data_IF_086644515593
#
_entry.id   IF_086644515593
#
_cell.length_a   1.000
_cell.length_b   1.000
_cell.length_c   1.000
_cell.angle_alpha   90.00
_cell.angle_beta   90.00
_cell.angle_gamma   90.00
#
_symmetry.space_group_name_H-M   'P 1'
#
loop_
_entity.id
_entity.type
_entity.pdbx_description
1 polymer ?
#
# COMPACT_ATOMS: atom_id res chain seq x y z
N UNK A 1 1.41 1.06 0.08
CA UNK A 1 1.60 -0.35 -0.72
C UNK A 1 2.39 -1.48 -0.37
N UNK A 2 1.77 -2.53 -0.79
CA UNK A 2 2.54 -3.54 -0.61
C UNK A 2 4.09 -3.44 -0.31
N UNK A 3 4.50 -4.00 0.90
CA UNK A 3 6.04 -3.79 1.30
C UNK A 3 6.51 -2.80 1.99
N UNK A 4 5.43 -1.31 1.68
CA UNK A 4 5.63 -0.03 2.49
C UNK A 4 4.55 0.31 2.98
N UNK A 5 4.25 -0.36 4.36
CA UNK A 5 2.96 -0.34 4.94
C UNK A 5 2.74 0.46 6.43
N UNK A 6 4.56 1.25 6.49
CA UNK A 6 4.42 1.81 7.47
C UNK A 6 3.72 3.17 7.67
N UNK A 7 3.21 3.93 6.80
CA UNK A 7 2.45 5.27 7.04
C UNK A 7 1.11 4.49 7.22
N UNK A 8 0.77 3.42 7.10
CA UNK A 8 -0.59 3.20 7.02
C UNK A 8 -0.57 2.46 8.42
N UNK A 9 0.63 1.68 8.76
CA UNK A 9 0.56 0.99 10.31
C UNK A 9 0.62 2.21 11.55
N UNK A 10 1.39 3.36 11.31
CA UNK A 10 1.00 4.68 11.95
C UNK A 10 -0.21 4.86 12.26
N UNK A 11 -1.01 4.84 10.80
CA UNK A 11 -2.60 5.89 10.94
C UNK A 11 -3.17 4.60 11.94
N UNK A 12 -3.26 3.90 11.27
CA UNK A 12 -4.02 2.33 12.03
C UNK A 12 -3.66 2.25 13.61
N UNK A 13 -2.32 2.36 13.92
CA UNK A 13 -2.26 1.90 15.74
C UNK A 13 -2.47 3.63 16.03
N UNK A 14 -2.48 4.40 15.82
CA UNK A 14 -3.19 5.73 16.29
C UNK A 14 -4.95 5.95 16.50
N UNK A 15 -5.95 5.48 15.69
CA UNK A 15 -6.74 5.08 15.61
C UNK A 15 -7.39 3.63 16.71
N UNK A 16 -6.53 2.77 17.04
CA UNK A 16 -6.62 1.80 17.74
C UNK A 16 -6.27 2.13 19.11
N UNK A 17 -5.23 2.73 18.97
CA UNK A 17 -4.41 2.73 20.99
C UNK A 17 -5.55 2.45 21.82
N UNK A 18 -6.57 3.77 21.97
CA UNK A 18 -7.79 3.53 23.18
C UNK A 18 -8.46 2.49 23.16
N UNK A 19 -8.42 1.61 21.85
CA UNK A 19 -9.52 0.16 22.04
C UNK A 19 -8.88 -0.91 21.99
N UNK A 20 -7.58 -1.36 22.31
CA UNK A 20 -7.15 -2.56 22.48
C UNK A 20 -6.02 -2.44 23.53
N UNK A 21 -5.80 -3.34 24.43
CA UNK A 21 -4.90 -3.31 25.31
C UNK A 21 -3.34 -3.66 25.02
N UNK A 22 -3.03 -4.09 23.65
CA UNK A 22 -1.58 -4.51 23.46
C UNK A 22 -1.86 -4.35 21.48
N UNK A 23 -0.75 -3.51 21.62
CA UNK A 23 -0.32 -3.50 19.71
C UNK A 23 0.70 -4.25 19.97
N UNK A 24 1.42 -4.75 18.45
CA UNK A 24 2.62 -5.09 18.91
C UNK A 24 2.95 -5.47 16.81
N UNK A 25 3.74 -5.12 16.23
CA UNK A 25 4.28 -5.25 15.08
C UNK A 25 5.34 -6.60 14.68
N UNK A 26 4.64 -7.42 14.05
CA UNK A 26 5.15 -8.67 13.35
C UNK A 26 6.73 -8.33 12.77
N UNK A 27 7.87 -8.95 12.19
CA UNK A 27 8.78 -9.27 11.76
C UNK A 27 8.14 -8.54 9.93
N UNK A 28 6.95 -9.08 9.50
CA UNK A 28 6.92 -8.66 8.46
C UNK A 28 6.36 -7.18 7.93
N UNK A 29 5.85 -7.08 9.41
CA UNK A 29 5.09 -5.54 9.45
C UNK A 29 3.63 -5.49 9.81
N UNK A 30 2.77 -6.85 9.85
CA UNK A 30 1.70 -6.26 10.32
C UNK A 30 1.46 -5.89 11.56
N UNK A 31 0.03 -5.07 11.69
CA UNK A 31 -0.11 -4.69 12.90
C UNK A 31 -0.65 -5.67 13.61
N UNK A 32 -1.06 -6.29 14.82
CA UNK A 32 -1.36 -7.15 15.57
C UNK A 32 -1.94 -6.70 16.97
N UNK A 33 -3.34 -6.47 16.93
CA UNK A 33 -4.04 -5.51 18.18
C UNK A 33 -4.79 -6.74 18.86
N UNK A 34 -4.47 -6.61 20.05
CA UNK A 34 -5.24 -7.55 21.27
C UNK A 34 -6.36 -6.84 22.39
N UNK A 35 -7.37 -7.00 22.48
CA UNK A 35 -8.17 -6.93 23.10
C UNK A 35 -8.49 -8.29 24.38
N UNK A 36 -8.34 -7.78 24.97
CA UNK A 36 -8.61 -9.03 26.08
C UNK A 36 -10.32 -9.21 26.55
N UNK A 37 -11.11 -10.62 25.77
CA UNK A 37 -12.55 -11.05 26.32
C UNK A 37 -12.26 -10.89 27.74
N UNK A 38 -14.24 -11.15 28.13
CA UNK A 38 -14.31 -10.96 29.43
C UNK A 38 -14.97 -12.10 30.15
N UNK A 39 -14.85 -13.12 29.43
CA UNK A 39 -15.43 -14.74 29.13
C UNK A 39 -14.63 -15.34 29.98
N UNK A 40 -15.64 -15.89 30.81
CA UNK A 40 -15.00 -17.31 31.99
C UNK A 40 -14.95 -18.28 30.91
N UNK A 41 -13.77 -19.88 31.74
CA UNK A 41 -13.21 -20.59 30.81
C UNK A 41 -14.33 -21.39 30.09
N UNK A 42 -13.57 -21.73 28.77
CA UNK A 42 -12.24 -21.56 28.11
C UNK A 42 -13.02 -20.46 26.96
N UNK A 43 -12.06 -18.96 27.12
CA UNK A 43 -12.54 -17.89 26.34
C UNK A 43 -12.48 -18.26 24.54
N UNK A 44 -13.18 -18.41 23.68
CA UNK A 44 -13.55 -18.42 22.47
C UNK A 44 -12.31 -17.04 21.88
N UNK A 45 -11.11 -17.44 21.31
CA UNK A 45 -10.66 -16.75 20.43
C UNK A 45 -11.31 -16.17 18.85
N UNK A 46 -11.33 -14.93 19.05
CA UNK A 46 -11.66 -14.16 17.18
C UNK A 46 -10.71 -13.45 16.91
N UNK A 47 -10.54 -13.62 15.76
CA UNK A 47 -9.35 -13.10 15.27
C UNK A 47 -9.97 -12.43 14.14
N UNK A 48 -10.09 -11.14 13.72
CA UNK A 48 -10.74 -10.10 12.28
C UNK A 48 -9.19 -9.75 11.56
N UNK A 49 -9.31 -10.11 10.58
CA UNK A 49 -7.96 -9.67 9.74
C UNK A 49 -8.29 -8.51 8.15
N UNK A 50 -7.78 -7.71 8.11
CA UNK A 50 -8.01 -6.62 6.91
C UNK A 50 -6.22 -6.43 6.87
N UNK A 51 -6.22 -6.41 5.29
CA UNK A 51 -5.20 -5.79 4.97
C UNK A 51 -4.68 -4.64 5.20
N UNK A 52 -2.96 -3.85 5.37
CA UNK A 52 -2.71 -2.14 5.17
C UNK A 52 -2.23 -2.65 4.06
N UNK A 53 -2.19 -2.67 3.35
CA UNK A 53 -1.06 -3.19 1.89
C UNK A 53 -2.32 -2.26 1.01
N UNK A 54 -1.74 -1.52 -0.38
CA UNK A 54 -3.06 -1.21 -1.45
C UNK A 54 -2.10 -1.81 -2.70
N UNK A 55 -2.86 -1.56 -3.42
CA UNK A 55 -2.29 -1.86 -5.03
C UNK A 55 -1.40 -0.53 -5.50
N UNK A 56 -0.05 -0.93 -6.21
CA UNK A 56 0.23 0.17 -6.27
C UNK A 56 1.69 -0.12 -7.44
N UNK A 57 2.68 0.63 -7.88
CA UNK A 57 3.59 0.72 -8.40
C UNK A 57 5.36 0.95 -7.97
N UNK A 58 5.63 0.25 -8.67
CA UNK A 58 7.21 0.42 -8.51
C UNK A 58 8.11 0.88 -9.38
N UNK A 59 9.05 2.22 -9.21
CA UNK A 59 10.02 2.21 -10.47
C UNK A 59 10.91 0.86 -10.71
N UNK A 60 11.16 0.91 -11.83
CA UNK A 60 11.94 -0.26 -12.02
C UNK A 60 13.11 0.11 -12.94
N UNK A 61 13.35 1.52 -13.75
CA UNK A 61 13.81 2.06 -14.31
C UNK A 61 13.56 3.61 -14.39
N UNK A 62 15.13 4.06 -14.33
CA UNK A 62 14.82 5.72 -15.22
C UNK A 62 15.69 5.25 -16.04
N UNK A 63 14.81 6.53 -17.33
CA UNK A 63 15.25 5.99 -18.59
C UNK A 63 16.20 7.52 -19.22
N UNK A 64 16.84 7.45 -20.34
CA UNK A 64 18.01 8.41 -20.52
C UNK A 64 17.46 9.87 -20.96
N UNK A 65 16.22 9.54 -21.38
CA UNK A 65 15.42 11.10 -21.03
C UNK A 65 14.73 11.14 -20.10
N UNK A 66 14.61 11.01 -19.08
CA UNK A 66 13.89 11.67 -17.77
C UNK A 66 13.01 10.66 -17.09
N UNK A 67 12.65 9.48 -18.16
CA UNK A 67 10.99 9.33 -17.85
C UNK A 67 11.70 8.13 -16.74
N UNK A 68 10.24 8.12 -15.56
CA UNK A 68 10.18 6.43 -15.07
C UNK A 68 9.20 5.18 -15.77
N UNK A 69 10.12 4.52 -15.87
CA UNK A 69 9.36 2.79 -16.12
C UNK A 69 9.47 2.32 -14.72
N UNK A 70 7.47 2.29 -14.68
CA UNK A 70 7.20 1.50 -13.91
C UNK A 70 6.86 -0.22 -13.96
N UNK A 71 6.45 -0.91 -12.92
CA UNK A 71 6.45 -2.10 -12.70
C UNK A 71 5.02 -1.88 -11.83
N UNK A 72 4.07 -3.14 -12.23
CA UNK A 72 2.98 -2.94 -11.46
C UNK A 72 2.96 -3.98 -10.16
N UNK A 73 2.54 -3.62 -9.09
CA UNK A 73 2.53 -4.07 -7.64
C UNK A 73 1.04 -4.80 -7.30
N UNK A 74 0.33 -6.12 -7.40
CA UNK A 74 -0.87 -5.96 -7.25
C UNK A 74 -1.57 -5.80 -8.98
N UNK A 75 -3.18 -6.09 -8.86
CA UNK A 75 -3.90 -6.05 -9.99
C UNK A 75 -4.29 -4.84 -9.97
N UNK A 76 -4.03 -4.06 -11.05
CA UNK A 76 -4.28 -2.84 -11.97
C UNK A 76 -4.87 -3.07 -13.00
N UNK A 77 -5.47 -2.73 -13.69
CA UNK A 77 -6.22 -2.62 -14.74
C UNK A 77 -5.31 -1.67 -15.60
N UNK A 78 -4.06 -1.74 -16.79
CA UNK A 78 -4.17 -1.05 -17.53
C UNK A 78 -4.24 -0.04 -18.22
N UNK A 79 -5.20 -0.15 -18.40
CA UNK A 79 -6.41 0.56 -19.17
C UNK A 79 -6.55 1.82 -18.68
N UNK A 80 -7.01 2.03 -17.58
CA UNK A 80 -7.67 2.88 -16.39
C UNK A 80 -6.15 4.00 -16.08
N UNK A 81 -4.79 3.80 -16.18
CA UNK A 81 -3.51 4.33 -15.82
C UNK A 81 -3.49 5.05 -16.69
N UNK A 82 -3.94 5.56 -18.08
CA UNK A 82 -3.34 6.74 -18.77
C UNK A 82 -3.55 7.83 -18.15
N UNK A 83 -3.22 8.90 -18.39
CA UNK A 83 -3.36 10.38 -17.68
C UNK A 83 -3.85 10.34 -16.47
N UNK A 84 -3.55 9.18 -15.53
CA UNK A 84 -3.74 9.44 -13.92
C UNK A 84 -2.37 10.41 -13.53
N UNK A 85 -3.07 11.41 -12.43
CA UNK A 85 -1.47 11.47 -11.64
C UNK A 85 -1.61 10.57 -10.37
N UNK A 86 0.30 10.65 -10.05
CA UNK A 86 0.87 9.80 -9.19
C UNK A 86 2.00 10.99 -8.79
N UNK A 87 1.98 9.85 -7.22
CA UNK A 87 2.73 10.46 -5.80
C UNK A 87 4.08 9.62 -6.15
N UNK A 88 5.46 9.83 -6.79
CA UNK A 88 6.25 8.81 -6.22
C UNK A 88 6.79 9.05 -5.30
N UNK A 89 6.75 8.30 -4.48
CA UNK A 89 7.96 8.07 -3.25
C UNK A 89 9.51 7.70 -3.23
N UNK A 90 9.96 8.80 -3.36
CA UNK A 90 11.65 8.76 -3.39
C UNK A 90 12.30 9.27 -2.37
N UNK A 91 13.69 9.65 -2.41
CA UNK A 91 13.80 10.99 -1.19
C UNK A 91 13.29 11.60 -0.56
N UNK A 92 11.95 11.94 -1.23
CA UNK A 92 11.33 13.14 -1.29
C UNK A 92 10.01 12.90 -2.28
N UNK A 93 8.68 13.15 -2.30
CA UNK A 93 7.88 13.07 -2.79
C UNK A 93 7.87 13.58 -4.14
N UNK A 94 7.95 13.15 -5.19
CA UNK A 94 7.43 13.52 -6.68
C UNK A 94 6.37 13.32 -7.48
N UNK A 95 5.32 14.26 -7.64
CA UNK A 95 4.32 14.07 -8.88
C UNK A 95 4.73 13.94 -9.82
N UNK A 96 3.84 12.97 -10.54
CA UNK A 96 3.80 12.92 -12.13
C UNK A 96 2.47 12.69 -12.51
N UNK A 97 2.65 12.18 -13.71
CA UNK A 97 1.64 11.61 -14.43
C UNK A 97 1.98 10.64 -15.24
N UNK A 98 1.01 9.50 -15.42
CA UNK A 98 1.17 8.16 -16.55
C UNK A 98 1.22 8.45 -17.79
N UNK A 99 1.98 8.93 -18.93
CA UNK A 99 2.10 8.78 -19.89
C UNK A 99 1.60 8.07 -20.75
N UNK A 100 0.66 8.50 -22.18
CA UNK A 100 0.19 7.86 -23.19
C UNK A 100 0.83 7.86 -24.44
N UNK A 101 0.87 6.89 -25.24
CA UNK A 101 1.32 6.61 -26.59
C UNK A 101 0.00 7.27 -27.32
N UNK A 102 0.23 8.39 -28.11
CA UNK A 102 -0.74 8.77 -28.68
C UNK A 102 -1.47 8.31 -29.56
N UNK A 103 -3.09 7.74 -29.95
CA UNK A 103 -3.61 6.95 -31.04
C UNK A 103 -2.53 6.38 -32.23
N UNK A 104 -2.32 7.81 -32.72
CA UNK A 104 -1.93 7.65 -33.99
C UNK A 104 -0.38 7.26 -34.55
N UNK A 105 0.10 6.74 -33.12
CA UNK A 105 1.59 6.29 -32.98
C UNK A 105 1.68 4.97 -32.33
N UNK A 106 0.35 4.31 -32.28
CA UNK A 106 0.44 3.06 -32.20
C UNK A 106 0.59 2.06 -32.82
N UNK A 107 1.88 1.00 -33.12
CA UNK A 107 1.55 0.32 -33.59
C UNK A 107 0.69 -0.77 -33.92
N UNK A 108 -0.15 -0.82 -35.57
CA UNK A 108 -1.36 -1.23 -35.84
C UNK A 108 -1.88 -3.07 -35.42
#
# INVERSE_FOLDING_TARGET
MTGYESPAWDGVNSLFADLVDEIRRDPLGSAIMWKKGAAKEPPARIMFAAHLDEIGMIVSKIEDEGFLRIWMMGGVDRRILPSMEVTVHGRRDLHGVIGAIPPHLQDS
#
